data_IF_317064647476
#
_entry.id   IF_317064647476
#
_cell.length_a   1.000
_cell.length_b   1.000
_cell.length_c   1.000
_cell.angle_alpha   90.00
_cell.angle_beta   90.00
_cell.angle_gamma   90.00
#
_symmetry.space_group_name_H-M   'P 1'
#
loop_
_entity.id
_entity.type
_entity.pdbx_description
1 polymer ?
#
# COMPACT_ATOMS: atom_id res chain seq x y z
N UNK A 1 -12.15 -49.91 -28.57
CA UNK A 1 -10.48 -50.31 -28.70
C UNK A 1 -10.08 -49.29 -27.15
N UNK A 2 -9.87 -50.07 -26.19
CA UNK A 2 -9.13 -51.17 -26.04
C UNK A 2 -9.64 -52.22 -24.80
N UNK A 3 -9.63 -53.49 -24.77
CA UNK A 3 -10.12 -53.99 -24.36
C UNK A 3 -8.72 -54.76 -23.29
N UNK A 4 -9.11 -55.34 -21.97
CA UNK A 4 -7.91 -55.57 -21.08
C UNK A 4 -7.75 -54.85 -19.79
N UNK A 5 -8.15 -55.05 -18.98
CA UNK A 5 -7.43 -55.90 -17.63
C UNK A 5 -8.71 -56.26 -16.90
N UNK A 6 -9.09 -57.33 -16.46
CA UNK A 6 -9.69 -57.99 -15.56
C UNK A 6 -9.54 -57.86 -14.44
N UNK A 7 -10.24 -56.80 -13.71
CA UNK A 7 -10.15 -56.74 -12.17
C UNK A 7 -11.69 -56.75 -11.31
N UNK A 8 -12.11 -57.97 -10.71
CA UNK A 8 -13.58 -57.82 -9.99
C UNK A 8 -13.35 -56.44 -9.48
N UNK A 9 -14.80 -55.86 -9.96
CA UNK A 9 -15.22 -54.79 -8.90
C UNK A 9 -14.50 -55.15 -7.28
N UNK A 10 -13.60 -53.94 -6.91
CA UNK A 10 -12.95 -53.74 -5.55
C UNK A 10 -14.22 -52.89 -4.70
N UNK A 11 -14.96 -53.54 -3.71
CA UNK A 11 -15.68 -53.06 -3.38
C UNK A 11 -15.71 -51.71 -2.43
N UNK A 12 -15.84 -50.32 -2.79
CA UNK A 12 -14.95 -49.87 -1.89
C UNK A 12 -15.05 -49.01 -0.69
N UNK A 13 -15.63 -50.52 0.01
CA UNK A 13 -15.72 -50.99 1.61
C UNK A 13 -14.72 -51.58 2.02
N UNK A 14 -13.67 -50.99 3.05
CA UNK A 14 -13.07 -52.12 3.30
C UNK A 14 -13.56 -53.33 3.82
N UNK A 15 -12.81 -54.18 3.20
CA UNK A 15 -13.62 -55.68 3.54
C UNK A 15 -13.58 -56.22 5.44
N UNK A 16 -12.61 -54.89 5.68
CA UNK A 16 -13.12 -55.52 7.83
C UNK A 16 -14.51 -55.02 8.14
N UNK A 17 -15.34 -54.09 7.44
CA UNK A 17 -16.16 -53.97 7.47
C UNK A 17 -17.39 -54.84 7.61
N UNK A 18 -17.48 -55.56 8.26
CA UNK A 18 -18.54 -57.60 8.23
C UNK A 18 -19.89 -56.93 9.21
N UNK A 19 -19.80 -56.09 9.88
CA UNK A 19 -20.56 -55.95 11.18
C UNK A 19 -22.02 -55.05 10.61
N UNK A 20 -22.95 -55.77 10.36
CA UNK A 20 -24.10 -54.84 9.99
C UNK A 20 -24.15 -53.42 11.09
N UNK A 21 -24.15 -53.43 11.98
CA UNK A 21 -24.31 -52.54 12.74
C UNK A 21 -23.39 -51.26 13.10
N UNK A 22 -22.38 -51.80 12.09
CA UNK A 22 -21.17 -50.21 11.51
C UNK A 22 -21.85 -49.91 10.62
N UNK A 23 -22.20 -50.65 9.53
CA UNK A 23 -22.88 -50.15 8.53
C UNK A 23 -24.16 -49.29 8.23
N UNK A 24 -24.95 -49.25 9.02
CA UNK A 24 -26.01 -48.51 9.33
C UNK A 24 -25.45 -47.29 9.62
N UNK A 25 -24.40 -47.42 10.34
CA UNK A 25 -24.11 -46.29 11.36
C UNK A 25 -23.26 -45.09 9.84
N UNK A 26 -22.73 -45.80 8.65
CA UNK A 26 -22.26 -45.53 7.39
C UNK A 26 -23.52 -45.05 6.67
N UNK A 27 -24.33 -45.54 7.01
CA UNK A 27 -25.71 -45.31 5.84
C UNK A 27 -26.29 -44.15 6.56
N UNK A 28 -26.31 -43.75 8.44
CA UNK A 28 -26.80 -42.75 8.78
C UNK A 28 -26.39 -41.41 8.46
N UNK A 29 -24.79 -41.60 8.32
CA UNK A 29 -24.12 -40.70 8.07
C UNK A 29 -23.85 -40.18 7.01
N UNK A 30 -24.02 -40.66 5.62
CA UNK A 30 -24.39 -40.43 4.52
C UNK A 30 -25.85 -39.60 4.19
N UNK A 31 -26.57 -40.07 5.00
CA UNK A 31 -27.79 -39.46 4.83
C UNK A 31 -27.99 -38.36 5.09
N UNK A 32 -27.31 -38.42 6.56
CA UNK A 32 -27.07 -36.90 7.49
C UNK A 32 -26.16 -36.13 6.57
N UNK A 33 -25.26 -36.12 5.30
CA UNK A 33 -24.34 -35.62 4.36
C UNK A 33 -25.45 -35.07 2.97
N UNK A 34 -26.30 -35.27 3.02
CA UNK A 34 -27.15 -35.36 1.85
C UNK A 34 -26.70 -36.23 0.46
N UNK A 35 -26.32 -37.44 0.57
CA UNK A 35 -25.68 -38.26 0.00
C UNK A 35 -27.10 -39.29 -0.02
N UNK A 36 -27.62 -39.91 -1.42
CA UNK A 36 -28.29 -40.96 -1.40
C UNK A 36 -27.62 -41.83 -2.42
N UNK A 37 -28.26 -43.01 -1.37
CA UNK A 37 -28.04 -43.68 -1.75
C UNK A 37 -28.57 -44.98 -2.61
N UNK A 38 -28.27 -45.09 -3.75
CA UNK A 38 -29.25 -45.92 -4.95
C UNK A 38 -29.00 -47.75 -4.99
N UNK A 39 -29.63 -48.71 -4.98
CA UNK A 39 -29.43 -49.91 -5.86
C UNK A 39 -29.20 -49.66 -6.52
N UNK A 40 -28.71 -50.42 -7.79
CA UNK A 40 -28.16 -50.19 -8.87
C UNK A 40 -29.50 -50.80 -9.47
N UNK A 41 -30.65 -51.36 -9.55
CA UNK A 41 -31.82 -51.31 -10.02
C UNK A 41 -33.18 -50.50 -9.99
N UNK A 42 -32.67 -49.29 -9.59
CA UNK A 42 -33.12 -48.25 -9.77
C UNK A 42 -33.12 -46.96 -10.25
N UNK A 43 -32.14 -46.84 -10.76
CA UNK A 43 -31.83 -45.94 -11.59
C UNK A 43 -32.48 -45.65 -13.28
N UNK A 44 -34.23 -45.48 -12.88
CA UNK A 44 -34.29 -44.36 -13.93
C UNK A 44 -35.55 -43.44 -13.21
N UNK A 45 -35.54 -42.20 -13.49
CA UNK A 45 -36.20 -40.97 -13.15
C UNK A 45 -35.60 -40.36 -12.17
N UNK A 46 -35.02 -38.93 -11.92
CA UNK A 46 -35.23 -38.03 -13.03
C UNK A 46 -34.10 -36.82 -12.25
N UNK A 47 -34.07 -35.64 -12.93
CA UNK A 47 -33.44 -34.38 -12.61
C UNK A 47 -34.24 -33.56 -12.17
N UNK A 48 -33.88 -32.87 -10.81
CA UNK A 48 -33.85 -31.53 -11.01
C UNK A 48 -33.64 -30.99 -9.71
N UNK A 49 -32.97 -29.78 -9.31
CA UNK A 49 -32.56 -29.18 -8.26
C UNK A 49 -33.44 -28.31 -7.72
N UNK A 50 -33.05 -27.80 -6.23
CA UNK A 50 -32.15 -27.14 -6.01
C UNK A 50 -31.83 -26.81 -4.49
N UNK A 51 -30.70 -26.04 -3.71
CA UNK A 51 -29.97 -25.78 -2.53
C UNK A 51 -30.94 -25.16 -1.72
N UNK A 52 -30.67 -25.61 -0.63
CA UNK A 52 -30.82 -25.42 0.52
C UNK A 52 -29.93 -26.19 1.38
N UNK A 53 -29.36 -25.41 2.76
CA UNK A 53 -28.55 -26.28 3.79
C UNK A 53 -26.67 -26.44 3.84
N UNK A 54 -26.39 -25.51 2.46
CA UNK A 54 -25.34 -24.68 3.45
C UNK A 54 -25.01 -23.82 4.59
N UNK A 55 -25.29 -25.11 5.93
CA UNK A 55 -25.19 -24.58 7.15
C UNK A 55 -25.16 -25.35 8.00
N UNK A 56 -24.45 -26.22 8.57
CA UNK A 56 -23.86 -27.00 9.89
C UNK A 56 -22.80 -27.82 9.59
N UNK A 57 -21.91 -27.96 8.85
CA UNK A 57 -20.28 -28.84 9.41
C UNK A 57 -19.16 -28.08 9.57
N UNK A 58 -19.20 -27.06 10.81
CA UNK A 58 -18.02 -26.88 11.02
C UNK A 58 -17.77 -27.95 12.31
N UNK A 59 -17.29 -29.28 11.91
CA UNK A 59 -17.12 -30.42 12.85
C UNK A 59 -15.87 -30.05 12.74
N UNK A 60 -14.69 -29.92 13.30
CA UNK A 60 -13.65 -30.17 13.89
C UNK A 60 -13.15 -31.75 13.90
N UNK A 61 -13.04 -32.41 12.85
CA UNK A 61 -12.25 -34.00 12.62
C UNK A 61 -10.95 -33.60 12.81
N UNK A 62 -10.45 -33.55 14.12
CA UNK A 62 -8.73 -34.11 14.59
C UNK A 62 -8.59 -35.19 14.09
N UNK A 63 -8.21 -36.02 13.10
CA UNK A 63 -7.69 -36.82 12.83
C UNK A 63 -6.20 -36.18 13.36
N UNK A 64 -5.74 -36.39 14.73
CA UNK A 64 -4.60 -37.12 14.94
C UNK A 64 -3.49 -38.01 13.82
N UNK A 65 -3.14 -37.70 12.49
CA UNK A 65 -2.18 -38.06 11.89
C UNK A 65 -0.70 -37.64 12.18
N UNK A 66 -0.17 -37.82 13.30
CA UNK A 66 0.99 -37.55 13.64
C UNK A 66 1.63 -38.34 12.93
N UNK A 67 1.94 -37.70 11.57
CA UNK A 67 2.82 -37.72 10.18
C UNK A 67 3.74 -37.06 9.96
N UNK A 68 5.34 -37.16 10.23
CA UNK A 68 6.45 -36.30 10.37
C UNK A 68 6.31 -35.35 9.04
N UNK A 69 5.96 -34.35 9.33
CA UNK A 69 6.51 -33.10 8.72
C UNK A 69 7.75 -32.79 8.29
N UNK A 70 8.35 -33.82 7.46
CA UNK A 70 10.07 -33.80 7.16
C UNK A 70 9.88 -33.13 5.45
N UNK A 71 8.81 -33.49 4.71
CA UNK A 71 9.06 -32.91 3.22
C UNK A 71 9.13 -31.43 2.91
N UNK A 72 9.79 -30.61 2.66
CA UNK A 72 9.27 -29.14 2.56
C UNK A 72 8.73 -28.98 1.33
N UNK A 73 8.98 -29.77 0.57
CA UNK A 73 7.63 -30.05 -0.82
C UNK A 73 6.09 -30.48 -0.24
N UNK A 74 6.10 -30.95 0.18
CA UNK A 74 4.21 -31.46 0.84
C UNK A 74 4.07 -30.50 1.47
N UNK A 75 5.02 -29.92 2.40
CA UNK A 75 4.57 -28.41 3.34
C UNK A 75 4.03 -27.60 2.29
N UNK A 76 4.72 -27.58 0.65
CA UNK A 76 4.50 -26.28 -0.47
C UNK A 76 3.07 -26.49 -0.93
N UNK A 77 3.50 -27.63 -1.44
CA UNK A 77 1.90 -28.05 -1.99
C UNK A 77 0.91 -28.34 -1.07
N UNK A 78 0.49 -29.02 -0.03
CA UNK A 78 -0.49 -28.82 0.78
C UNK A 78 -1.14 -27.11 0.89
N UNK A 79 0.37 -26.32 1.44
CA UNK A 79 -0.26 -24.59 1.55
C UNK A 79 -0.63 -23.82 -0.02
N UNK A 80 -0.03 -24.85 -0.95
CA UNK A 80 -0.57 -24.12 -2.59
C UNK A 80 -2.16 -24.63 -2.75
N UNK A 81 -2.31 -25.91 -2.21
CA UNK A 81 -3.20 -26.78 -2.50
C UNK A 81 -4.72 -25.86 -1.24
N UNK A 82 -3.98 -25.08 -0.50
CA UNK A 82 -5.31 -24.15 0.16
C UNK A 82 -5.54 -22.89 -0.49
N UNK A 83 -5.21 -22.69 -1.51
CA UNK A 83 -5.26 -21.39 -2.46
C UNK A 83 -6.07 -21.56 -3.43
N UNK A 84 -7.51 -21.34 -3.42
CA UNK A 84 -8.41 -21.36 -4.84
C UNK A 84 -7.71 -21.05 -6.35
N UNK A 85 -8.28 -21.70 -7.24
CA UNK A 85 -7.64 -21.20 -8.33
C UNK A 85 -8.27 -19.91 -8.89
N UNK A 86 -7.79 -18.77 -9.38
CA UNK A 86 -8.99 -17.66 -9.65
C UNK A 86 -9.37 -18.17 -10.96
N UNK A 87 -10.54 -17.47 -10.78
CA UNK A 87 -11.90 -17.33 -11.73
C UNK A 87 -11.62 -16.09 -12.98
N UNK A 88 -11.93 -16.08 -13.94
CA UNK A 88 -11.54 -14.97 -15.20
C UNK A 88 -12.34 -13.91 -14.71
N UNK A 89 -13.28 -13.83 -13.49
CA UNK A 89 -13.95 -12.70 -13.11
C UNK A 89 -12.92 -12.18 -12.12
N UNK A 90 -12.57 -13.26 -11.20
CA UNK A 90 -11.29 -13.12 -10.15
C UNK A 90 -10.18 -12.63 -10.28
N UNK A 91 -9.43 -13.02 -11.36
CA UNK A 91 -8.56 -11.74 -12.39
C UNK A 91 -8.51 -10.41 -12.67
N UNK A 92 -9.71 -10.40 -12.97
CA UNK A 92 -10.54 -8.94 -13.40
C UNK A 92 -10.33 -7.82 -12.29
N UNK A 93 -11.09 -8.99 -11.18
CA UNK A 93 -11.23 -7.85 -10.18
C UNK A 93 -10.04 -7.70 -9.03
N UNK A 94 -8.70 -8.24 -9.32
CA UNK A 94 -7.33 -8.43 -9.14
C UNK A 94 -6.54 -7.37 -9.72
N UNK A 95 -6.86 -7.43 -10.86
CA UNK A 95 -5.79 -6.39 -12.28
C UNK A 95 -6.87 -5.19 -11.74
N UNK A 96 -8.26 -4.34 -11.46
CA UNK A 96 -8.57 -3.73 -11.42
C UNK A 96 -8.24 -3.11 -9.76
N UNK A 97 -8.20 -3.98 -8.86
CA UNK A 97 -7.73 -3.01 -8.01
C UNK A 97 -6.42 -2.83 -7.72
N UNK A 98 -5.47 -3.25 -8.40
CA UNK A 98 -4.07 -3.07 -8.68
C UNK A 98 -3.87 -1.65 -9.41
N UNK A 99 -4.39 -1.70 -10.40
CA UNK A 99 -4.42 -0.29 -10.95
C UNK A 99 -5.05 0.79 -10.40
N UNK A 100 -6.21 0.47 -9.75
CA UNK A 100 -6.70 1.26 -8.57
C UNK A 100 -6.24 1.86 -7.51
N UNK A 101 -4.91 1.22 -7.16
CA UNK A 101 -3.97 1.19 -6.14
C UNK A 101 -3.09 2.02 -6.68
N UNK A 102 -2.11 1.85 -7.59
CA UNK A 102 -1.08 2.63 -8.45
C UNK A 102 -2.25 4.08 -8.52
N UNK A 103 -2.77 4.24 -9.38
CA UNK A 103 -3.53 5.29 -9.46
C UNK A 103 -3.83 6.34 -7.89
N UNK A 104 -4.06 6.16 -6.92
CA UNK A 104 -4.26 6.23 -5.87
C UNK A 104 -2.71 6.69 -5.59
N UNK A 105 -2.08 5.63 -5.63
CA UNK A 105 -0.53 5.86 -5.11
C UNK A 105 0.12 7.49 -6.02
N UNK A 106 -0.27 7.48 -7.13
CA UNK A 106 0.61 8.75 -8.47
C UNK A 106 -0.06 9.88 -7.50
N UNK A 107 -1.58 10.25 -7.54
CA UNK A 107 -2.40 11.21 -7.33
C UNK A 107 -2.15 11.36 -5.67
N UNK A 108 -1.62 10.47 -4.50
CA UNK A 108 -1.03 11.04 -3.88
C UNK A 108 -0.14 11.82 -3.66
N UNK A 109 0.88 10.60 -3.84
CA UNK A 109 2.35 11.17 -4.42
C UNK A 109 3.08 12.50 -5.09
N UNK A 110 2.27 12.76 -6.05
CA UNK A 110 2.11 14.46 -6.60
C UNK A 110 1.50 15.41 -5.75
N UNK A 111 0.80 14.88 -5.04
CA UNK A 111 0.11 15.73 -4.37
C UNK A 111 0.82 16.86 -3.31
N UNK A 112 1.89 15.60 -2.90
CA UNK A 112 3.03 16.57 -1.94
C UNK A 112 4.09 17.20 -2.90
N UNK A 113 4.52 18.23 -2.40
CA UNK A 113 6.00 18.97 -3.25
C UNK A 113 7.12 18.20 -3.67
N UNK A 114 7.47 16.97 -3.16
CA UNK A 114 8.33 16.66 -2.87
C UNK A 114 8.60 15.83 -3.98
N UNK A 115 7.27 14.74 -4.35
CA UNK A 115 7.28 14.28 -5.34
C UNK A 115 7.22 14.91 -6.85
N UNK A 116 6.79 16.36 -6.88
CA UNK A 116 6.77 17.17 -8.06
C UNK A 116 8.74 17.72 -7.92
N UNK A 117 9.24 17.90 -7.19
CA UNK A 117 10.51 18.50 -7.15
C UNK A 117 11.22 16.96 -7.90
N UNK A 118 10.94 16.27 -7.61
CA UNK A 118 11.89 14.70 -8.27
C UNK A 118 11.14 14.50 -9.30
N UNK A 119 10.26 14.76 -10.09
CA UNK A 119 9.75 14.80 -11.58
C UNK A 119 10.85 15.89 -12.13
N UNK A 120 10.59 17.24 -11.42
CA UNK A 120 11.12 18.11 -12.21
C UNK A 120 13.13 17.40 -12.37
N UNK A 121 13.79 17.47 -11.22
CA UNK A 121 15.35 16.43 -11.21
C UNK A 121 15.28 15.25 -12.50
N UNK A 122 13.78 14.59 -12.28
CA UNK A 122 14.07 13.62 -13.44
C UNK A 122 13.77 14.22 -15.02
N UNK A 123 13.55 15.38 -14.74
CA UNK A 123 13.03 16.39 -16.20
C UNK A 123 14.75 16.93 -16.49
N UNK A 124 15.18 17.49 -15.73
CA UNK A 124 16.39 17.88 -16.00
C UNK A 124 17.72 16.93 -16.12
N UNK A 125 17.66 15.78 -15.92
CA UNK A 125 18.08 14.27 -15.99
C UNK A 125 18.27 13.95 -17.43
N UNK A 126 16.30 13.75 -17.50
CA UNK A 126 16.36 13.76 -18.84
C UNK A 126 16.76 14.46 -20.23
N UNK A 127 16.71 15.79 -19.96
CA UNK A 127 17.00 16.85 -20.59
C UNK A 127 18.57 16.98 -21.34
N UNK A 128 19.83 16.80 -20.10
CA UNK A 128 20.88 16.52 -20.12
C UNK A 128 21.62 15.17 -20.68
N UNK A 129 20.44 14.31 -21.06
CA UNK A 129 20.67 12.72 -21.54
C UNK A 129 21.50 11.64 -20.62
N UNK A 130 21.39 12.34 -18.94
CA UNK A 130 22.03 11.55 -18.20
C UNK A 130 20.91 10.00 -17.98
N UNK A 131 20.06 10.11 -18.18
CA UNK A 131 18.95 9.04 -18.04
C UNK A 131 18.29 8.00 -19.44
N UNK A 132 18.09 7.64 -19.83
CA UNK A 132 17.48 6.95 -20.68
C UNK A 132 15.85 6.91 -20.53
N UNK A 133 15.05 7.21 -21.96
CA UNK A 133 13.18 7.71 -21.43
C UNK A 133 12.98 6.73 -21.15
N UNK A 134 13.76 5.18 -21.37
CA UNK A 134 13.10 3.39 -21.26
C UNK A 134 13.14 3.41 -19.84
N UNK A 135 13.88 4.18 -19.00
CA UNK A 135 13.94 3.71 -17.39
C UNK A 135 13.48 5.05 -16.69
N UNK A 136 12.47 5.49 -17.00
CA UNK A 136 11.89 6.85 -16.92
C UNK A 136 10.24 6.60 -16.98
N UNK A 137 9.98 5.76 -18.16
CA UNK A 137 8.49 5.28 -19.12
C UNK A 137 8.14 4.11 -18.97
N UNK A 138 6.92 3.25 -18.46
CA UNK A 138 6.75 2.12 -18.96
C UNK A 138 6.73 2.29 -20.80
N UNK A 139 7.39 1.24 -21.03
CA UNK A 139 7.60 1.33 -22.13
C UNK A 139 6.70 -0.52 -22.58
N UNK A 140 5.69 0.35 -22.93
CA UNK A 140 4.28 -1.16 -23.38
C UNK A 140 4.90 -2.14 -24.99
N UNK A 141 5.98 -2.70 -24.77
CA UNK A 141 6.75 -3.62 -25.97
C UNK A 141 5.87 -3.68 -27.16
N UNK A 142 4.59 -4.03 -26.25
CA UNK A 142 3.01 -4.34 -27.69
C UNK A 142 2.51 -3.47 -28.38
N UNK A 143 2.40 -2.22 -27.60
CA UNK A 143 1.93 -0.67 -28.17
C UNK A 143 2.43 -0.08 -29.59
N UNK A 144 3.74 -0.80 -29.71
CA UNK A 144 5.25 -0.07 -30.51
C UNK A 144 4.41 -0.38 -31.94
N UNK A 145 4.34 0.67 -33.23
CA UNK A 145 3.99 0.44 -34.29
C UNK A 145 5.52 -0.02 -34.90
N UNK A 146 5.66 -0.79 -36.06
CA UNK A 146 7.02 -0.87 -36.20
C UNK A 146 7.74 -0.03 -36.66
N UNK A 147 7.27 1.48 -36.49
CA UNK A 147 7.65 2.78 -37.00
C UNK A 147 8.19 3.48 -35.94
N UNK A 148 7.50 3.06 -34.56
CA UNK A 148 7.88 4.02 -33.56
C UNK A 148 9.23 4.40 -33.42
N UNK A 149 9.44 5.60 -33.59
CA UNK A 149 10.89 6.28 -32.83
C UNK A 149 10.89 6.95 -31.97
N UNK A 150 11.44 6.39 -30.87
CA UNK A 150 11.88 6.51 -29.51
C UNK A 150 11.83 8.36 -29.50
N UNK A 151 12.69 9.09 -30.25
CA UNK A 151 12.54 10.32 -30.11
C UNK A 151 11.17 11.04 -30.04
N UNK A 152 10.33 10.81 -30.98
CA UNK A 152 8.71 11.23 -30.72
C UNK A 152 8.33 10.82 -29.74
N UNK A 153 8.11 9.84 -28.70
CA UNK A 153 7.70 10.00 -27.41
C UNK A 153 8.91 10.41 -26.51
N UNK A 154 10.35 10.76 -26.50
CA UNK A 154 11.06 11.37 -26.00
C UNK A 154 10.53 12.64 -26.01
N UNK A 155 9.87 13.36 -27.10
CA UNK A 155 9.65 14.83 -27.19
C UNK A 155 8.10 15.09 -26.60
N UNK A 156 7.49 14.08 -27.08
CA UNK A 156 6.06 13.62 -25.93
C UNK A 156 6.32 14.24 -24.53
N UNK A 157 7.15 13.27 -23.85
CA UNK A 157 7.33 13.52 -22.36
C UNK A 157 8.00 14.40 -21.76
N UNK A 158 9.26 15.22 -23.08
CA UNK A 158 9.46 16.49 -22.45
C UNK A 158 8.55 17.39 -22.27
N UNK A 159 7.70 17.54 -23.43
CA UNK A 159 6.61 19.00 -23.66
C UNK A 159 5.59 18.60 -22.50
N UNK A 160 5.51 17.34 -21.86
CA UNK A 160 4.35 17.02 -20.43
C UNK A 160 5.02 17.81 -19.36
N UNK A 161 6.41 17.43 -19.66
CA UNK A 161 7.57 17.76 -18.27
C UNK A 161 7.47 19.21 -18.02
N UNK A 162 8.08 19.85 -19.03
CA UNK A 162 7.80 21.88 -19.63
C UNK A 162 6.39 22.03 -18.87
N UNK A 163 5.24 21.21 -19.25
CA UNK A 163 3.80 21.50 -18.92
C UNK A 163 3.52 21.62 -17.11
N UNK A 164 4.00 20.65 -16.90
CA UNK A 164 4.45 20.13 -15.15
C UNK A 164 5.25 21.74 -14.56
N UNK A 165 6.60 21.49 -15.32
CA UNK A 165 7.33 22.95 -14.24
C UNK A 165 6.70 24.32 -14.78
N UNK A 166 5.81 24.41 -15.75
CA UNK A 166 4.58 25.72 -16.01
C UNK A 166 3.76 26.16 -14.94
N UNK A 167 3.03 25.20 -14.57
CA UNK A 167 1.86 24.78 -13.93
C UNK A 167 2.58 24.53 -12.27
N UNK A 168 3.70 23.95 -12.05
CA UNK A 168 4.43 24.60 -10.71
C UNK A 168 4.65 25.62 -10.58
N UNK A 169 5.58 26.19 -11.20
CA UNK A 169 5.50 27.42 -10.99
C UNK A 169 4.45 28.65 -10.78
N UNK A 170 3.31 28.56 -11.52
CA UNK A 170 2.23 28.86 -11.18
C UNK A 170 1.71 28.58 -9.72
N UNK A 171 1.67 27.48 -9.67
CA UNK A 171 1.03 26.82 -8.32
C UNK A 171 2.11 27.77 -6.90
N UNK A 172 3.49 27.55 -7.07
CA UNK A 172 4.70 28.59 -5.99
C UNK A 172 3.54 29.98 -5.97
N UNK A 173 3.50 30.30 -7.16
CA UNK A 173 3.32 32.21 -7.06
C UNK A 173 1.74 31.92 -6.52
N UNK A 174 1.13 31.23 -6.49
CA UNK A 174 -0.55 31.39 -5.98
C UNK A 174 -0.32 31.10 -4.45
N UNK A 175 0.47 30.10 -4.38
CA UNK A 175 1.11 29.63 -2.42
C UNK A 175 1.34 31.06 -2.01
N UNK A 176 2.42 32.15 -2.68
CA UNK A 176 2.59 32.94 -2.25
C UNK A 176 2.01 34.02 -2.47
N UNK A 177 1.23 34.23 -3.61
CA UNK A 177 -0.20 35.10 -2.88
C UNK A 177 -1.02 34.92 -1.51
N UNK A 178 -1.80 33.45 -1.43
CA UNK A 178 -2.51 33.26 -0.60
C UNK A 178 -1.83 33.40 0.76
N UNK A 179 -0.26 33.61 0.91
CA UNK A 179 0.65 33.84 2.41
C UNK A 179 -0.11 35.64 2.30
N UNK A 180 -0.59 36.33 1.37
CA UNK A 180 -0.39 37.89 1.49
C UNK A 180 -1.72 38.33 1.52
N UNK A 181 -2.57 37.27 1.27
CA UNK A 181 -4.41 37.47 1.17
C UNK A 181 -4.83 37.21 2.83
N UNK A 182 -5.70 38.60 2.96
CA UNK A 182 -6.29 38.77 4.38
C UNK A 182 -7.80 38.34 4.26
N UNK A 183 -8.22 38.37 3.22
CA UNK A 183 -9.84 38.66 2.71
C UNK A 183 -10.56 37.01 2.39
N UNK A 184 -11.01 36.56 3.45
CA UNK A 184 -11.50 34.91 3.27
C UNK A 184 -12.10 34.59 1.94
N UNK A 185 -12.98 35.62 1.46
CA UNK A 185 -13.55 35.22 -0.16
C UNK A 185 -12.57 35.06 -1.14
N UNK A 186 -11.54 36.14 -1.20
CA UNK A 186 -10.27 35.60 -2.12
C UNK A 186 -9.25 34.63 -1.55
N UNK A 187 -9.20 34.08 -0.67
CA UNK A 187 -8.54 33.22 0.08
C UNK A 187 -9.02 31.75 -0.06
N UNK A 188 -10.03 31.79 -0.71
CA UNK A 188 -11.05 30.80 -0.79
C UNK A 188 -10.78 30.39 -2.61
N UNK A 189 -11.17 31.33 -3.37
CA UNK A 189 -11.15 31.86 -4.39
C UNK A 189 -9.57 31.15 -4.74
N UNK A 190 -8.69 32.05 -4.36
CA UNK A 190 -7.09 30.71 -4.31
C UNK A 190 -7.17 29.70 -4.10
N UNK A 191 -7.86 29.50 -3.14
CA UNK A 191 -7.68 27.83 -3.18
C UNK A 191 -8.14 27.13 -3.85
N UNK A 192 -9.38 27.21 -4.52
CA UNK A 192 -9.88 26.58 -5.42
C UNK A 192 -8.63 26.60 -6.96
N UNK A 193 -8.74 27.98 -7.14
CA UNK A 193 -7.51 27.94 -8.29
C UNK A 193 -6.58 26.89 -8.22
N UNK A 194 -6.19 27.42 -6.74
CA UNK A 194 -4.44 25.65 -6.00
C UNK A 194 -4.91 24.15 -6.46
N UNK A 195 -6.33 24.06 -6.29
CA UNK A 195 -6.68 22.73 -6.32
C UNK A 195 -6.85 22.22 -7.98
N UNK A 196 -7.48 23.55 -8.55
CA UNK A 196 -7.58 23.08 -9.99
C UNK A 196 -6.18 23.06 -10.47
N UNK A 197 -4.95 23.84 -10.17
CA UNK A 197 -3.94 23.56 -10.74
C UNK A 197 -3.26 22.48 -10.22
N UNK A 198 -3.60 21.91 -9.50
CA UNK A 198 -2.90 20.42 -8.46
C UNK A 198 -3.56 19.48 -9.38
N UNK A 199 -5.05 19.47 -9.62
CA UNK A 199 -5.63 18.55 -11.23
C UNK A 199 -5.10 18.48 -12.32
N UNK A 200 -4.50 19.68 -12.61
CA UNK A 200 -3.88 19.56 -13.97
C UNK A 200 -2.84 19.40 -14.00
N UNK A 201 -1.80 18.99 -13.15
CA UNK A 201 -0.59 18.71 -12.61
C UNK A 201 -0.96 17.44 -13.06
N UNK A 202 -1.78 16.26 -11.87
CA UNK A 202 -1.78 14.67 -11.65
C UNK A 202 -2.31 14.59 -12.97
N UNK A 203 -3.46 15.29 -14.00
CA UNK A 203 -3.74 14.74 -15.01
C UNK A 203 -2.74 14.75 -16.13
N UNK A 204 -1.33 15.93 -16.26
CA UNK A 204 -0.31 15.49 -16.92
C UNK A 204 0.66 14.37 -16.27
N UNK A 205 0.73 14.07 -14.95
CA UNK A 205 1.71 13.35 -14.54
C UNK A 205 1.13 11.45 -14.84
N UNK A 206 -0.56 11.47 -14.98
CA UNK A 206 -0.75 10.52 -15.36
C UNK A 206 -0.59 9.63 -16.69
N UNK A 207 -0.46 11.05 -17.61
CA UNK A 207 -0.63 11.00 -18.90
C UNK A 207 1.35 10.05 -19.17
N UNK A 208 2.07 10.75 -18.34
CA UNK A 208 3.73 10.43 -18.25
C UNK A 208 3.81 8.79 -18.29
N UNK A 209 2.98 7.63 -17.52
CA UNK A 209 3.25 6.47 -17.70
C UNK A 209 4.23 5.94 -17.12
N UNK A 210 4.42 6.80 -16.05
CA UNK A 210 5.90 6.52 -15.14
C UNK A 210 6.47 5.11 -14.99
N UNK A 211 7.12 4.63 -14.91
CA UNK A 211 7.87 3.38 -14.89
C UNK A 211 7.50 3.19 -13.20
N UNK A 212 7.59 1.89 -12.60
CA UNK A 212 7.59 1.53 -11.22
C UNK A 212 8.58 1.64 -10.42
N UNK A 213 9.61 1.63 -10.67
CA UNK A 213 10.93 1.95 -10.16
C UNK A 213 11.02 3.04 -9.37
N UNK A 214 10.84 4.26 -10.88
CA UNK A 214 10.66 5.69 -10.30
C UNK A 214 9.71 6.34 -9.32
N UNK A 215 8.95 5.46 -9.43
CA UNK A 215 7.59 5.52 -8.45
C UNK A 215 8.24 4.83 -7.03
N UNK A 216 8.72 3.98 -7.00
CA UNK A 216 9.23 3.45 -5.97
C UNK A 216 10.53 3.99 -5.20
N UNK A 217 11.27 4.82 -5.94
CA UNK A 217 12.27 5.95 -5.63
C UNK A 217 11.83 7.25 -4.88
N UNK A 218 11.15 7.52 -5.41
CA UNK A 218 10.38 8.70 -4.51
C UNK A 218 9.34 8.05 -3.68
N UNK A 219 8.75 7.37 -3.62
CA UNK A 219 8.34 6.56 -1.97
C UNK A 219 9.02 6.40 -1.31
N UNK A 220 10.54 5.45 -1.30
CA UNK A 220 11.45 5.32 -0.46
C UNK A 220 12.01 6.77 0.29
N UNK A 221 12.25 7.31 -0.83
CA UNK A 221 12.42 8.84 0.08
C UNK A 221 11.56 9.71 0.87
N UNK A 222 10.31 9.45 0.34
CA UNK A 222 9.56 10.16 1.40
C UNK A 222 8.97 9.23 2.53
N UNK A 223 9.27 7.55 2.95
CA UNK A 223 9.37 6.88 3.66
C UNK A 223 10.77 7.01 4.71
N UNK A 224 11.77 7.92 4.32
CA UNK A 224 12.92 8.56 5.12
C UNK A 224 12.84 9.69 5.77
N UNK A 225 12.16 10.76 4.98
CA UNK A 225 11.48 11.95 5.86
C UNK A 225 10.83 11.62 6.59
N UNK A 226 9.84 10.57 6.54
CA UNK A 226 8.66 10.18 8.06
C UNK A 226 9.61 9.61 9.02
N UNK A 227 10.59 8.97 8.39
CA UNK A 227 11.41 8.26 9.74
C UNK A 227 12.02 9.08 10.01
N UNK A 228 12.80 9.93 9.57
CA UNK A 228 13.33 11.23 10.20
C UNK A 228 12.22 12.22 11.04
N UNK A 229 11.55 12.41 10.68
CA UNK A 229 9.99 13.06 11.49
C UNK A 229 9.86 12.97 12.81
N UNK A 230 9.57 10.76 12.60
CA UNK A 230 9.09 10.36 13.54
C UNK A 230 10.04 10.32 14.83
N UNK A 231 11.26 10.39 13.89
CA UNK A 231 12.69 10.19 15.40
C UNK A 231 12.97 11.66 15.91
N UNK A 232 12.55 12.78 15.18
CA UNK A 232 12.43 13.92 16.00
C UNK A 232 11.45 13.76 16.87
N UNK A 233 9.79 13.56 16.30
CA UNK A 233 8.99 13.39 17.56
C UNK A 233 9.42 12.94 18.51
N UNK A 234 9.53 11.40 18.45
CA UNK A 234 10.11 10.79 19.82
C UNK A 234 11.20 11.39 20.37
N UNK A 235 12.07 11.62 20.17
CA UNK A 235 13.12 12.52 21.02
C UNK A 235 12.67 13.87 21.38
N UNK A 236 11.45 14.85 21.02
CA UNK A 236 10.44 15.84 21.68
C UNK A 236 10.09 15.21 22.74
N UNK A 237 9.04 13.93 22.16
CA UNK A 237 8.44 12.93 22.95
C UNK A 237 9.36 12.64 24.78
N UNK A 238 10.32 12.45 24.63
CA UNK A 238 11.27 11.83 25.24
C UNK A 238 11.81 12.88 26.12
N UNK A 239 12.06 14.19 25.88
CA UNK A 239 12.26 15.37 26.62
C UNK A 239 11.28 15.92 27.60
N UNK A 240 9.62 16.08 26.81
CA UNK A 240 8.54 16.21 27.68
C UNK A 240 8.03 15.33 28.50
N UNK A 241 8.51 13.80 28.60
CA UNK A 241 8.20 12.94 29.47
C UNK A 241 9.07 13.24 30.66
N UNK A 242 10.66 13.14 30.09
CA UNK A 242 11.81 13.95 30.98
C UNK A 242 11.26 14.95 31.92
N UNK A 243 10.55 16.51 31.44
CA UNK A 243 10.26 17.31 31.89
C UNK A 243 8.54 17.31 32.63
N UNK A 244 7.75 16.48 32.58
CA UNK A 244 6.62 16.24 32.88
C UNK A 244 5.79 17.92 32.13
N UNK A 245 6.47 18.27 31.04
CA UNK A 245 5.90 19.40 30.58
C UNK A 245 5.66 19.14 28.90
N UNK A 246 4.85 20.18 28.44
CA UNK A 246 4.93 20.45 27.14
C UNK A 246 5.74 20.83 26.41
N UNK A 247 6.14 20.52 24.96
CA UNK A 247 7.51 21.50 24.69
C UNK A 247 6.96 22.78 24.40
N UNK A 248 6.09 23.42 24.57
CA UNK A 248 5.65 24.95 24.16
C UNK A 248 6.23 25.62 25.75
N UNK A 249 5.86 24.74 26.65
CA UNK A 249 6.41 25.06 28.18
C UNK A 249 7.40 25.22 28.77
N UNK A 250 8.31 24.08 27.49
CA UNK A 250 9.79 23.88 27.45
C UNK A 250 10.79 25.37 27.22
N UNK A 251 10.24 25.20 25.96
CA UNK A 251 11.20 26.47 25.25
C UNK A 251 10.48 28.03 25.84
N UNK A 252 9.29 27.78 26.37
CA UNK A 252 9.34 29.10 27.33
C UNK A 252 10.23 29.28 28.54
N UNK A 253 10.66 28.54 29.36
CA UNK A 253 11.69 28.10 30.39
C UNK A 253 12.75 28.70 29.64
N UNK A 254 13.61 28.37 28.51
CA UNK A 254 14.86 29.23 28.19
C UNK A 254 14.64 30.72 28.03
N UNK A 255 13.54 30.85 27.70
CA UNK A 255 13.17 33.12 27.34
C UNK A 255 13.18 33.24 28.47
N UNK A 256 13.07 32.93 29.92
CA UNK A 256 12.35 33.43 30.90
C UNK A 256 14.31 33.40 32.06
N UNK A 257 14.65 34.09 32.59
CA UNK A 257 15.88 33.75 33.94
C UNK A 257 15.43 32.82 34.45
N UNK A 258 16.51 32.19 34.42
CA UNK A 258 16.61 30.29 35.28
C UNK A 258 16.92 31.26 36.97
N UNK A 259 15.47 31.07 37.46
CA UNK A 259 15.69 31.83 38.80
C UNK A 259 15.87 30.40 39.95
N UNK A 260 16.03 30.67 41.02
CA UNK A 260 16.37 29.43 41.84
C UNK A 260 15.15 29.10 42.37
N UNK A 261 14.18 29.15 42.00
CA UNK A 261 12.85 29.11 42.37
C UNK A 261 12.34 28.14 41.44
N UNK A 262 12.91 28.56 40.07
CA UNK A 262 12.41 27.39 38.33
C UNK A 262 13.04 25.90 38.67
N UNK A 263 14.04 25.99 39.28
CA UNK A 263 15.11 24.69 39.80
C UNK A 263 14.69 24.12 40.56
N UNK A 264 13.71 24.05 41.79
CA UNK A 264 12.89 23.80 42.78
C UNK A 264 11.55 23.07 42.00
N UNK A 265 10.41 24.00 41.32
CA UNK A 265 9.61 23.52 40.30
C UNK A 265 9.56 22.36 39.75
N UNK A 266 10.54 22.77 38.94
CA UNK A 266 10.56 21.53 37.47
C UNK A 266 11.93 20.40 38.41
N UNK A 267 12.64 20.58 39.83
CA UNK A 267 13.10 19.57 40.40
C UNK A 267 14.46 18.89 39.92
N UNK A 268 14.97 20.08 38.55
CA UNK A 268 16.01 19.80 37.96
C UNK A 268 17.74 20.87 38.20
N UNK A 269 18.64 20.17 37.37
CA UNK A 269 19.66 21.03 37.42
C UNK A 269 19.50 22.28 36.37
N UNK A 270 20.50 23.34 36.63
CA UNK A 270 20.04 24.55 35.94
C UNK A 270 20.82 23.71 34.25
N UNK A 271 21.75 23.34 34.79
CA UNK A 271 22.53 22.66 32.91
C UNK A 271 21.73 21.48 32.51
N UNK A 272 21.04 21.07 33.04
CA UNK A 272 19.90 19.66 32.17
C UNK A 272 18.76 20.83 31.68
N UNK A 273 18.39 21.91 32.32
CA UNK A 273 17.31 22.52 31.79
C UNK A 273 17.81 23.48 30.43
N UNK A 274 19.73 23.46 30.67
CA UNK A 274 19.61 24.06 29.62
C UNK A 274 20.16 23.70 28.11
N UNK A 275 20.66 22.91 28.65
CA UNK A 275 21.23 21.33 27.63
C UNK A 275 19.44 21.19 26.46
N UNK A 276 18.47 20.80 27.75
CA UNK A 276 17.03 20.11 27.02
C UNK A 276 16.30 21.70 26.32
N UNK A 277 16.55 22.34 27.13
CA UNK A 277 16.00 23.88 25.53
C UNK A 277 15.89 24.06 24.35
N UNK A 278 18.47 23.64 24.47
CA UNK A 278 19.39 23.91 23.22
C UNK A 278 18.87 22.61 22.54
N UNK A 279 18.71 21.64 22.85
CA UNK A 279 18.41 20.03 22.53
C UNK A 279 16.77 20.48 21.14
N UNK A 280 15.96 21.38 22.27
CA UNK A 280 14.65 21.32 22.21
C UNK A 280 14.39 22.41 20.69
N UNK A 281 15.31 23.59 20.79
CA UNK A 281 15.10 24.18 20.04
C UNK A 281 15.89 24.12 18.85
N UNK A 282 16.96 22.82 18.58
CA UNK A 282 18.09 22.25 17.67
C UNK A 282 16.84 21.38 16.47
N UNK A 283 15.84 20.60 17.36
CA UNK A 283 15.04 19.54 17.15
C UNK A 283 13.81 20.82 16.45
N UNK A 284 13.52 21.70 17.00
CA UNK A 284 12.27 22.53 16.59
C UNK A 284 12.87 22.92 15.31
N UNK A 285 14.08 23.68 15.06
CA UNK A 285 14.39 24.07 13.96
C UNK A 285 14.80 23.29 12.71
N UNK A 286 15.26 22.04 13.02
CA UNK A 286 15.64 20.85 12.03
C UNK A 286 13.91 20.54 11.45
N UNK A 287 13.33 20.26 12.32
CA UNK A 287 11.67 19.89 12.10
C UNK A 287 11.45 21.26 11.03
N UNK A 288 11.50 22.38 11.42
CA UNK A 288 10.98 23.64 10.46
C UNK A 288 11.85 23.49 9.23
N UNK A 289 13.14 22.90 9.43
CA UNK A 289 13.64 22.96 8.69
C UNK A 289 12.73 21.91 6.93
N UNK A 290 12.51 20.75 7.83
CA UNK A 290 12.27 19.44 7.44
C UNK A 290 10.48 19.92 6.76
N UNK A 291 9.90 21.05 7.35
CA UNK A 291 8.85 21.15 6.90
C UNK A 291 8.90 22.22 5.72
N UNK A 292 9.95 23.31 5.90
CA UNK A 292 10.10 24.42 4.57
C UNK A 292 10.77 23.83 3.55
N UNK A 293 11.86 22.63 3.54
CA UNK A 293 12.26 22.11 2.29
C UNK A 293 11.84 20.80 1.85
N UNK A 294 10.28 20.04 2.33
CA UNK A 294 10.26 19.01 1.91
C UNK A 294 8.25 18.89 1.79
N UNK A 295 7.98 19.85 2.62
CA UNK A 295 6.28 20.09 2.96
C UNK A 295 5.71 21.66 2.34
N UNK A 296 6.67 22.32 2.55
CA UNK A 296 5.65 23.96 2.09
C UNK A 296 6.59 24.53 0.67
N UNK A 297 8.10 24.01 0.77
CA UNK A 297 8.45 25.29 -0.27
C UNK A 297 8.57 24.27 -1.78
N UNK A 298 8.24 24.23 -2.85
CA UNK A 298 8.43 24.21 -4.56
C UNK A 298 9.52 25.50 -4.38
N UNK A 299 10.39 25.79 -3.44
CA UNK A 299 11.42 26.95 -3.99
C UNK A 299 11.91 26.39 -5.58
#
# INVERSE_FOLDING_TARGET
>A
MLRYFGISSPSILPEQLVKPEELDNIFMYLDAVGIQVYNDSSIKKEKEKPAELLSKTKATTKYKSDIRIDDPIRIYLKDMGKVFLLSREGEVSIAKKIENGRIRIIKNLFYIPLGLREIVSYYDKLKNNNIRIEEFIHVDVNDWPHNYSGWKEKQRVMRLLEGIEKYRKKYCESLKRLKKLKYMKKILEEQNALQTLHEKIISKVARLKIQEKVIFDIVYKLKEIVSEVRSIERKVKKNENYFGMERDKILELGEKRITKKLIERVGKNKEQIKQAVEDLQYLVKKLNEIEKNEILLLR
#
